data_IF_337638170181
#
_entry.id   IF_337638170181
#
_cell.length_a   1.000
_cell.length_b   1.000
_cell.length_c   1.000
_cell.angle_alpha   90.00
_cell.angle_beta   90.00
_cell.angle_gamma   90.00
#
_symmetry.space_group_name_H-M   'P 1'
#
loop_
_entity.id
_entity.type
_entity.pdbx_description
1 polymer ?
#
# COMPACT_ATOMS: atom_id res chain seq x y z
N UNK A 1 16.05 -2.14 18.23
CA UNK A 1 15.56 -3.60 17.88
C UNK A 1 15.42 -3.88 16.40
N UNK A 2 15.17 -5.01 15.81
CA UNK A 2 15.46 -5.70 14.67
C UNK A 2 13.93 -5.10 13.78
N UNK A 3 14.14 -4.79 12.59
CA UNK A 3 12.75 -4.50 11.75
C UNK A 3 12.06 -5.25 11.40
N UNK A 4 10.68 -6.06 10.99
CA UNK A 4 10.29 -7.15 11.01
C UNK A 4 10.80 -7.40 9.48
N UNK A 5 11.27 -8.30 9.46
CA UNK A 5 12.00 -10.17 8.22
C UNK A 5 10.68 -10.77 7.71
N UNK A 6 11.14 -11.45 6.40
CA UNK A 6 10.15 -12.21 6.00
C UNK A 6 9.54 -13.22 6.79
N UNK A 7 10.19 -13.55 7.14
CA UNK A 7 9.86 -15.01 7.95
C UNK A 7 8.98 -14.60 9.35
N UNK A 8 9.25 -12.78 9.74
CA UNK A 8 7.61 -12.69 11.06
C UNK A 8 6.88 -12.01 10.11
N UNK A 9 6.47 -12.01 8.55
CA UNK A 9 5.68 -11.27 7.80
C UNK A 9 4.79 -12.15 8.11
N UNK A 10 4.29 -13.59 7.92
CA UNK A 10 3.26 -14.09 8.75
C UNK A 10 2.70 -13.74 10.10
N UNK A 11 3.47 -13.63 11.17
CA UNK A 11 2.80 -12.97 12.13
C UNK A 11 2.27 -11.32 11.79
N UNK A 12 2.85 -10.71 11.13
CA UNK A 12 2.32 -9.30 10.91
C UNK A 12 0.93 -8.80 10.34
N UNK A 13 0.87 -10.00 9.22
CA UNK A 13 -0.46 -10.26 8.49
C UNK A 13 -1.86 -10.40 9.71
N UNK A 14 -1.31 -11.68 10.41
CA UNK A 14 -2.35 -12.14 11.02
C UNK A 14 -2.77 -11.36 12.24
N UNK A 15 -1.65 -10.67 12.56
CA UNK A 15 -2.05 -9.44 13.56
C UNK A 15 -2.61 -8.04 12.98
N UNK A 16 -2.79 -7.72 11.66
CA UNK A 16 -3.73 -7.05 11.11
C UNK A 16 -4.79 -7.55 10.56
N UNK A 17 -4.75 -8.68 10.23
CA UNK A 17 -6.80 -9.42 10.37
C UNK A 17 -7.17 -9.40 11.67
N UNK A 18 -6.57 -10.04 12.33
CA UNK A 18 -7.31 -9.98 13.58
C UNK A 18 -7.04 -8.22 14.63
N UNK A 19 -6.90 -7.59 13.89
CA UNK A 19 -6.72 -6.25 14.70
C UNK A 19 -8.36 -5.60 14.88
N UNK A 20 -8.15 -5.60 16.30
CA UNK A 20 -9.84 -5.40 16.98
C UNK A 20 -9.88 -3.95 17.16
N UNK A 21 -9.21 -3.16 16.82
CA UNK A 21 -9.50 -1.43 17.00
C UNK A 21 -10.65 -0.87 15.54
N UNK A 22 -10.47 0.06 14.69
CA UNK A 22 -11.12 0.79 14.45
C UNK A 22 -11.06 -0.07 12.89
N UNK A 23 -12.35 -0.15 12.66
CA UNK A 23 -12.37 -1.45 11.28
C UNK A 23 -11.85 -0.09 9.92
N UNK A 24 -12.05 0.90 9.85
CA UNK A 24 -11.37 1.37 8.65
C UNK A 24 -9.95 1.42 8.58
N UNK A 25 -9.75 1.77 10.27
CA UNK A 25 -7.94 1.52 10.35
C UNK A 25 -7.56 0.15 9.97
N UNK A 26 -8.45 -1.09 10.20
CA UNK A 26 -7.67 -2.13 9.14
C UNK A 26 -7.64 -2.55 8.26
N UNK A 27 -8.44 -2.00 7.24
CA UNK A 27 -8.74 -2.00 5.89
C UNK A 27 -6.85 -1.26 5.47
N UNK A 28 -6.94 -0.16 6.63
CA UNK A 28 -5.83 0.90 5.93
C UNK A 28 -4.35 0.05 6.07
N UNK A 29 -4.61 -0.71 6.90
CA UNK A 29 -3.31 -1.13 7.17
C UNK A 29 -3.20 -2.19 6.25
N UNK A 30 -3.88 -3.46 6.04
CA UNK A 30 -4.25 -4.26 4.71
C UNK A 30 -3.97 -3.50 3.51
N UNK A 31 -4.95 -2.51 2.96
CA UNK A 31 -4.59 -1.82 1.88
C UNK A 31 -3.10 -1.20 1.64
N UNK A 32 -2.43 -0.86 2.74
CA UNK A 32 -1.05 -0.70 2.53
C UNK A 32 -0.09 -1.29 3.20
N UNK A 33 -0.10 -2.92 3.43
CA UNK A 33 0.78 -4.21 2.76
C UNK A 33 0.62 -4.56 1.31
N UNK A 34 -1.08 -4.00 0.72
CA UNK A 34 -1.10 -5.12 -0.40
C UNK A 34 -0.21 -4.17 -1.27
N UNK A 35 -0.40 -2.20 -1.49
CA UNK A 35 0.07 -1.58 -2.29
C UNK A 35 1.64 -1.26 -2.10
N UNK A 36 1.58 -1.19 -0.70
CA UNK A 36 3.04 -0.26 -0.23
C UNK A 36 3.71 1.25 -0.82
N UNK A 37 2.22 1.57 -0.49
CA UNK A 37 2.40 3.15 -1.10
C UNK A 37 3.14 4.02 0.04
N UNK A 38 3.36 4.92 -0.13
CA UNK A 38 3.27 6.19 1.27
C UNK A 38 2.69 6.16 2.07
N UNK A 39 2.26 6.29 3.31
CA UNK A 39 1.57 7.01 4.43
C UNK A 39 0.82 7.98 3.46
N UNK A 40 1.14 8.83 3.78
CA UNK A 40 0.96 10.36 2.63
C UNK A 40 -0.40 10.08 1.33
N UNK A 41 0.71 8.91 0.91
CA UNK A 41 -0.32 8.48 -0.48
C UNK A 41 -1.51 7.90 -0.02
N UNK A 42 -1.70 6.80 0.69
CA UNK A 42 -2.78 5.90 1.32
C UNK A 42 -3.63 6.88 1.87
N UNK A 43 -3.26 7.90 3.23
CA UNK A 43 -4.21 8.81 3.61
C UNK A 43 -4.56 10.03 2.61
N UNK A 44 -4.37 10.53 1.78
CA UNK A 44 -5.32 11.19 0.66
C UNK A 44 -5.71 10.52 -0.36
N UNK A 45 -5.41 9.13 -0.60
CA UNK A 45 -6.24 8.53 -1.36
C UNK A 45 -7.57 8.81 -1.42
N UNK A 46 -8.04 9.28 -2.79
CA UNK A 46 -9.26 9.59 -3.26
C UNK A 46 -10.38 8.78 -3.91
N UNK A 47 -11.62 8.77 -3.96
CA UNK A 47 -12.41 7.80 -4.58
C UNK A 47 -12.24 8.05 -6.03
N UNK A 48 -12.30 9.21 -6.69
CA UNK A 48 -12.12 9.62 -7.86
C UNK A 48 -10.29 8.94 -8.50
N UNK A 49 -9.93 8.25 -7.70
CA UNK A 49 -8.31 7.88 -8.01
C UNK A 49 -8.20 6.31 -8.28
N UNK A 50 -9.36 5.86 -7.90
CA UNK A 50 -9.41 4.38 -8.40
C UNK A 50 -10.31 3.61 -9.43
N UNK A 51 -9.91 2.93 -9.92
CA UNK A 51 -10.49 2.44 -11.71
C UNK A 51 -10.33 0.73 -10.91
N UNK A 52 -11.50 0.56 -10.51
CA UNK A 52 -11.68 -0.78 -10.32
C UNK A 52 -11.73 -1.85 -11.75
N UNK A 53 -12.46 -1.09 -13.01
CA UNK A 53 -12.42 -1.30 -14.09
C UNK A 53 -11.02 -2.16 -14.63
N UNK A 54 -9.94 -0.95 -14.66
CA UNK A 54 -8.54 -0.94 -15.11
C UNK A 54 -7.66 -1.96 -13.78
N UNK A 55 -8.43 -2.17 -12.27
CA UNK A 55 -7.57 -2.63 -11.53
C UNK A 55 -6.15 -1.82 -10.94
N UNK A 56 -6.30 -0.33 -11.42
CA UNK A 56 -5.31 0.76 -11.16
C UNK A 56 -5.56 1.69 -10.13
N UNK A 57 -4.81 2.41 -9.13
CA UNK A 57 -5.11 3.66 -8.28
C UNK A 57 -4.00 4.46 -8.77
N UNK A 58 -4.41 5.19 -9.50
CA UNK A 58 -3.77 6.80 -10.24
C UNK A 58 -3.68 7.87 -9.65
N UNK A 59 -2.24 7.87 -8.77
CA UNK A 59 -2.29 9.08 -7.82
C UNK A 59 -1.54 10.07 -8.61
N UNK A 60 -2.18 11.56 -8.75
CA UNK A 60 -1.88 12.41 -9.40
C UNK A 60 -0.87 13.60 -8.75
N UNK A 61 0.03 14.05 -9.72
CA UNK A 61 1.34 14.37 -9.28
C UNK A 61 1.53 15.40 -8.27
N UNK A 62 0.94 16.01 -7.82
CA UNK A 62 0.70 17.11 -6.83
C UNK A 62 0.76 16.40 -5.25
N UNK A 63 -0.01 14.90 -5.40
CA UNK A 63 -0.03 14.31 -4.32
C UNK A 63 1.62 13.37 -4.42
N UNK A 64 2.51 13.32 -5.49
CA UNK A 64 2.89 12.33 -5.39
C UNK A 64 4.71 13.31 -5.01
N UNK A 65 5.76 12.77 -4.15
CA UNK A 65 6.74 13.29 -3.92
C UNK A 65 7.72 13.79 -4.71
N UNK A 66 7.50 12.85 -6.15
CA UNK A 66 8.72 13.27 -7.08
C UNK A 66 7.72 14.34 -8.11
N UNK A 67 6.47 14.42 -7.99
CA UNK A 67 5.91 15.55 -8.63
C UNK A 67 5.54 14.90 -10.25
N UNK A 68 5.64 13.59 -10.13
CA UNK A 68 4.92 12.66 -11.73
C UNK A 68 3.83 11.89 -11.11
N UNK A 69 2.95 11.78 -12.17
CA UNK A 69 1.85 10.93 -11.79
C UNK A 69 2.16 9.60 -11.43
N UNK A 70 1.51 8.64 -10.61
CA UNK A 70 1.66 7.41 -10.31
C UNK A 70 0.57 6.84 -10.41
N UNK A 71 1.19 5.02 -11.23
CA UNK A 71 0.05 4.61 -11.41
C UNK A 71 0.26 2.85 -10.22
N UNK A 72 -0.52 2.77 -9.56
CA UNK A 72 -0.44 1.51 -8.79
C UNK A 72 -1.45 0.36 -9.24
N UNK A 73 -0.75 -0.66 -9.50
CA UNK A 73 -1.69 -1.82 -10.07
C UNK A 73 -2.01 -1.82 -8.91
N UNK A 74 -3.58 -2.84 -8.87
CA UNK A 74 -4.33 -3.43 -7.41
C UNK A 74 -4.76 -4.63 -7.86
N UNK A 75 -4.18 -5.69 -6.73
CA UNK A 75 -4.10 -7.25 -6.86
C UNK A 75 -5.69 -7.39 -6.88
N UNK A 76 -5.87 -8.47 -6.78
CA UNK A 76 -7.56 -9.17 -6.58
C UNK A 76 -7.69 -8.86 -4.88
N UNK A 77 -7.13 -9.45 -3.90
CA UNK A 77 -6.57 -8.64 -2.55
C UNK A 77 -7.10 -7.13 -2.19
N UNK A 78 -6.50 -6.82 -2.83
CA UNK A 78 -6.27 -4.82 -2.90
C UNK A 78 -7.59 -4.53 -3.13
N UNK A 79 -8.51 -5.30 -4.26
CA UNK A 79 -9.81 -4.61 -4.77
C UNK A 79 -10.65 -5.33 -3.82
N UNK A 80 -10.57 -6.31 -2.95
CA UNK A 80 -11.74 -6.55 -2.24
C UNK A 80 -11.54 -5.83 -0.80
N UNK A 81 -10.31 -5.01 -0.44
CA UNK A 81 -10.41 -4.28 0.34
C UNK A 81 -10.94 -3.25 0.18
N UNK A 82 -10.85 -2.55 -1.02
CA UNK A 82 -11.28 -1.27 -1.48
C UNK A 82 -13.22 -1.62 -1.85
N UNK A 83 -13.65 -2.74 -1.92
CA UNK A 83 -14.73 -3.09 -1.72
C UNK A 83 -15.61 -3.24 -0.68
N UNK A 84 -14.43 -3.61 0.49
CA UNK A 84 -15.14 -3.56 1.71
C UNK A 84 -15.55 -1.85 2.10
N UNK A 85 -14.36 -1.11 1.96
CA UNK A 85 -13.92 0.35 1.98
C UNK A 85 -15.20 1.13 1.95
N UNK A 86 -15.38 0.60 0.54
CA UNK A 86 -16.86 1.63 -0.77
C UNK A 86 -17.82 1.49 0.35
N UNK A 87 -18.73 -0.13 1.11
CA UNK A 87 -19.38 -0.52 1.85
C UNK A 87 -19.38 0.68 2.92
N UNK A 88 -18.35 0.84 3.74
CA UNK A 88 -18.27 1.79 4.55
C UNK A 88 -18.35 3.42 4.27
N UNK A 89 -17.81 3.82 3.47
CA UNK A 89 -17.56 4.94 3.10
C UNK A 89 -17.85 5.81 1.71
N UNK A 90 -18.50 5.02 1.29
CA UNK A 90 -17.99 5.13 -0.69
C UNK A 90 -18.74 6.47 -0.90
N UNK A 91 -19.55 7.21 -0.32
CA UNK A 91 -20.12 8.18 -0.70
C UNK A 91 -19.23 9.33 -0.20
N UNK A 92 -18.15 9.19 0.11
CA UNK A 92 -17.12 10.15 0.47
C UNK A 92 -16.13 10.49 -0.30
N UNK A 93 -15.01 11.81 -0.17
CA UNK A 93 -13.90 11.88 -1.25
C UNK A 93 -12.89 10.88 -0.70
N UNK A 94 -12.97 10.93 0.29
CA UNK A 94 -11.55 10.14 1.03
C UNK A 94 -11.85 8.37 0.90
N UNK A 95 -10.77 7.57 0.69
CA UNK A 95 -10.88 6.07 1.19
C UNK A 95 -11.06 6.07 2.72
N UNK A 96 -9.90 6.94 3.10
CA UNK A 96 -10.04 7.27 4.62
C UNK A 96 -10.27 8.32 5.23
N UNK A 97 -10.99 8.88 5.46
CA UNK A 97 -11.53 9.77 6.04
C UNK A 97 -11.44 10.13 7.91
N UNK A 98 -11.18 11.29 7.96
CA UNK A 98 -11.07 11.09 9.56
C UNK A 98 -12.32 10.87 10.39
N UNK A 99 -12.68 10.63 11.04
CA UNK A 99 -13.25 9.60 12.30
C UNK A 99 -14.15 11.24 12.80
N UNK A 100 -13.15 12.01 12.94
CA UNK A 100 -14.00 13.54 13.77
C UNK A 100 -14.25 14.86 12.88
N UNK A 101 -14.08 14.21 11.14
CA UNK A 101 -14.21 14.94 10.31
C UNK A 101 -14.22 14.15 9.25
N UNK A 102 -15.31 14.04 8.61
CA UNK A 102 -14.76 13.57 7.08
C UNK A 102 -15.02 13.92 6.02
N UNK A 103 -14.50 15.53 5.95
CA UNK A 103 -14.00 16.34 5.39
C UNK A 103 -12.54 16.64 5.30
N UNK A 104 -12.04 15.84 6.27
CA UNK A 104 -10.51 15.28 5.93
C UNK A 104 -10.28 14.19 6.56
N UNK A 105 -8.44 14.18 5.89
CA UNK A 105 -7.98 12.56 5.29
C UNK A 105 -7.70 11.67 7.17
N UNK A 106 -7.49 10.81 6.75
CA UNK A 106 -7.11 9.59 8.60
C UNK A 106 -5.61 10.78 8.72
N UNK A 107 -5.81 10.80 10.73
CA UNK A 107 -4.28 10.86 10.96
C UNK A 107 -2.85 9.90 10.05
N UNK A 108 -2.06 10.52 10.17
CA UNK A 108 -0.77 10.01 9.88
C UNK A 108 -0.46 9.32 10.86
N UNK A 109 -0.57 9.15 12.24
CA UNK A 109 -0.29 8.72 13.19
C UNK A 109 -1.21 7.42 13.41
N UNK A 110 -2.32 7.27 13.26
CA UNK A 110 -3.25 6.32 13.45
C UNK A 110 -3.16 5.06 12.71
N UNK A 111 -2.20 4.35 11.75
CA UNK A 111 -1.52 3.19 11.32
C UNK A 111 -0.66 2.72 12.10
N UNK A 112 0.17 4.12 12.43
CA UNK A 112 1.50 4.28 13.50
C UNK A 112 1.24 3.55 14.81
N UNK A 113 0.14 4.35 15.24
CA UNK A 113 -0.18 3.50 16.94
C UNK A 113 -1.03 2.11 16.43
N UNK A 114 -1.68 2.13 15.27
CA UNK A 114 -2.31 0.72 15.24
C UNK A 114 -1.19 -0.48 15.62
N UNK A 115 0.25 -0.22 14.68
CA UNK A 115 1.22 -1.19 14.88
C UNK A 115 1.66 -0.92 16.05
N UNK A 116 1.47 -0.35 16.46
CA UNK A 116 1.93 -0.22 18.23
C UNK A 116 1.00 -1.35 19.04
N UNK A 117 -0.29 -0.76 18.89
CA UNK A 117 -1.09 -1.61 19.82
C UNK A 117 -0.78 -3.32 19.37
N UNK A 118 -0.70 -3.53 17.74
CA UNK A 118 -0.12 -5.08 17.98
C UNK A 118 0.98 -5.55 18.03
N UNK A 119 1.85 -4.91 18.89
CA UNK A 119 3.32 -4.93 19.74
C UNK A 119 4.62 -4.67 18.48
N UNK A 120 4.62 -3.89 17.63
CA UNK A 120 4.93 -3.73 16.83
C UNK A 120 6.05 -2.11 16.80
N UNK A 121 5.92 -1.73 17.78
CA UNK A 121 6.48 -0.42 18.54
C UNK A 121 7.99 -0.56 17.92
N UNK A 122 8.57 0.30 17.09
CA UNK A 122 9.70 0.50 16.76
C UNK A 122 10.39 -0.28 15.76
N UNK A 123 9.73 -1.34 15.07
CA UNK A 123 9.87 -2.84 14.69
C UNK A 123 9.34 -2.83 13.57
N UNK A 124 8.24 -1.79 13.29
CA UNK A 124 7.65 -1.53 11.91
C UNK A 124 6.53 -0.32 12.25
N UNK A 125 6.47 1.19 10.83
CA UNK A 125 5.63 1.72 10.92
C UNK A 125 5.15 1.63 9.44
N UNK A 126 4.58 2.77 9.18
CA UNK A 126 3.53 2.49 7.42
C UNK A 126 5.03 2.66 6.33
N UNK A 127 5.85 3.37 6.47
CA UNK A 127 7.40 3.27 5.34
C UNK A 127 8.03 1.91 5.69
N UNK A 128 7.64 1.36 7.00
CA UNK A 128 8.15 -0.30 7.29
C UNK A 128 7.71 -1.42 5.94
N UNK A 129 6.27 -0.96 5.60
CA UNK A 129 5.78 -2.31 4.37
C UNK A 129 6.55 -1.98 3.13
N UNK A 130 7.33 -0.64 2.95
CA UNK A 130 7.76 -0.24 1.68
C UNK A 130 9.55 -0.78 1.40
N UNK A 131 9.79 -0.89 2.62
CA UNK A 131 11.12 -1.68 2.91
C UNK A 131 11.15 -2.88 2.88
N UNK A 132 9.90 -3.94 3.57
CA UNK A 132 9.72 -5.28 3.71
C UNK A 132 9.29 -5.37 2.33
N UNK A 133 8.68 -5.12 1.64
CA UNK A 133 8.23 -5.30 0.16
C UNK A 133 9.10 -4.90 -1.25
N UNK A 134 10.08 -4.27 -1.02
CA UNK A 134 10.98 -4.30 -1.99
C UNK A 134 12.47 -5.16 -1.55
N UNK A 135 12.48 -5.74 -0.16
CA UNK A 135 13.30 -6.63 -0.01
C UNK A 135 13.08 -7.90 -0.84
N UNK A 136 11.60 -8.34 -0.17
CA UNK A 136 11.22 -9.70 -0.45
C UNK A 136 10.90 -9.55 -2.03
N UNK A 137 10.58 -8.50 -2.36
CA UNK A 137 10.24 -8.70 -3.93
C UNK A 137 11.67 -9.00 -4.89
N UNK A 138 12.63 -8.32 -4.33
CA UNK A 138 14.27 -8.28 -4.71
C UNK A 138 14.64 -10.01 -4.57
N UNK A 139 14.71 -10.51 -3.18
CA UNK A 139 15.19 -11.99 -2.80
C UNK A 139 14.37 -12.92 -4.02
N UNK A 140 13.05 -12.56 -4.03
CA UNK A 140 12.25 -13.60 -5.35
C UNK A 140 12.36 -12.92 -6.80
N UNK A 141 13.82 -12.28 -7.04
CA UNK A 141 14.31 -11.96 -8.53
C UNK A 141 13.29 -11.14 -9.29
N UNK A 142 12.28 -10.50 -8.61
CA UNK A 142 11.74 -9.81 -9.81
C UNK A 142 12.84 -8.98 -10.08
N UNK A 143 12.22 -7.97 -11.19
CA UNK A 143 13.15 -6.86 -11.88
C UNK A 143 13.45 -5.98 -11.09
N UNK A 144 14.20 -5.31 -11.05
CA UNK A 144 14.52 -3.89 -10.03
C UNK A 144 13.46 -2.97 -10.34
N UNK A 145 13.99 -2.56 -11.64
CA UNK A 145 13.09 -1.45 -12.18
C UNK A 145 11.71 -1.61 -12.12
N UNK A 146 10.93 -2.54 -11.95
CA UNK A 146 9.61 -2.90 -11.84
C UNK A 146 9.55 -2.27 -10.30
N UNK A 147 10.31 -2.35 -9.07
CA UNK A 147 9.88 -2.71 -8.02
C UNK A 147 10.39 -0.90 -7.61
N UNK A 148 11.33 -0.48 -8.17
CA UNK A 148 11.77 1.08 -7.98
C UNK A 148 10.63 1.62 -8.38
N UNK A 149 10.28 1.07 -9.79
CA UNK A 149 8.84 1.64 -10.62
C UNK A 149 7.39 1.82 -9.28
N UNK A 150 7.60 0.66 -9.02
CA UNK A 150 6.14 0.83 -7.94
C UNK A 150 6.47 1.58 -6.99
N UNK A 151 7.71 1.73 -6.10
CA UNK A 151 7.81 2.70 -5.54
C UNK A 151 7.68 4.05 -5.29
N UNK A 152 7.99 4.52 -6.72
CA UNK A 152 8.03 5.41 -7.47
C UNK A 152 9.29 6.20 -6.70
N UNK A 153 10.45 5.68 -6.72
CA UNK A 153 11.71 6.39 -6.74
C UNK A 153 11.98 6.70 -8.28
N UNK A 154 12.57 7.85 -8.12
CA UNK A 154 13.12 8.26 -9.32
C UNK A 154 14.58 7.82 -9.80
N UNK A 155 14.59 7.41 -11.33
CA UNK A 155 15.93 6.77 -11.42
C UNK A 155 16.48 8.47 -11.42
N UNK A 156 17.73 8.51 -10.43
CA UNK A 156 18.54 9.65 -10.40
C UNK A 156 19.34 10.06 -12.08
N UNK A 157 19.45 9.76 -12.81
CA UNK A 157 19.70 9.76 -14.24
C UNK A 157 18.71 10.26 -15.43
N UNK A 158 18.99 12.11 -14.90
CA UNK A 158 18.07 12.56 -15.45
C UNK A 158 17.64 12.88 -17.29
N UNK A 159 17.39 11.68 -17.87
CA UNK A 159 17.40 11.42 -19.33
C UNK A 159 16.56 10.95 -19.74
N UNK A 160 15.55 9.87 -18.86
CA UNK A 160 14.98 9.04 -19.34
C UNK A 160 13.58 9.61 -18.51
N UNK A 161 13.82 10.03 -17.61
CA UNK A 161 11.98 9.66 -16.46
C UNK A 161 10.58 10.78 -16.64
N UNK A 162 10.94 11.26 -17.93
CA UNK A 162 9.68 12.34 -18.09
C UNK A 162 8.47 12.04 -19.26
N UNK A 163 8.63 10.79 -19.24
CA UNK A 163 7.58 10.51 -20.36
C UNK A 163 6.72 8.54 -20.22
N UNK A 164 7.31 8.01 -19.64
CA UNK A 164 6.14 6.65 -19.66
C UNK A 164 5.46 6.73 -17.81
N UNK A 165 4.29 7.00 -17.50
CA UNK A 165 3.38 6.55 -16.54
C UNK A 165 3.00 5.74 -16.69
N UNK A 166 3.24 4.57 -17.74
CA UNK A 166 2.44 3.26 -17.89
C UNK A 166 3.51 2.11 -17.85
N UNK A 167 4.89 2.70 -17.37
CA UNK A 167 6.51 1.66 -17.81
C UNK A 167 6.17 0.61 -16.74
N UNK A 168 6.50 -0.39 -17.35
CA UNK A 168 6.21 -1.87 -17.11
C UNK A 168 4.69 -2.08 -16.71
N UNK A 169 3.86 -1.81 -16.66
CA UNK A 169 2.49 -1.39 -16.28
C UNK A 169 1.89 -3.03 -16.36
N UNK A 170 2.46 -3.62 -17.20
CA UNK A 170 1.99 -5.10 -17.59
C UNK A 170 3.10 -6.52 -16.50
N UNK A 171 3.78 -5.91 -16.66
CA UNK A 171 4.85 -6.59 -15.51
C UNK A 171 4.32 -6.36 -13.90
N UNK A 172 4.49 -4.97 -13.68
CA UNK A 172 4.10 -4.82 -12.18
C UNK A 172 2.75 -5.21 -12.13
N UNK A 173 1.67 -5.11 -13.18
CA UNK A 173 0.21 -6.15 -12.69
C UNK A 173 0.45 -7.46 -11.82
N UNK A 174 1.55 -8.59 -12.81
CA UNK A 174 1.88 -9.56 -12.51
C UNK A 174 2.51 -9.53 -11.25
N UNK A 175 3.55 -8.54 -10.93
CA UNK A 175 4.52 -8.45 -9.93
C UNK A 175 2.97 -8.24 -8.42
N UNK A 176 2.49 -6.91 -8.50
CA UNK A 176 1.55 -6.66 -7.36
C UNK A 176 0.19 -7.81 -7.61
N UNK A 177 -0.02 -8.32 -8.21
CA UNK A 177 -0.79 -9.72 -8.00
C UNK A 177 -0.27 -11.08 -7.19
N UNK A 178 1.00 -10.88 -7.50
CA UNK A 178 2.02 -12.42 -7.36
C UNK A 178 1.60 -11.80 -5.47
N UNK A 179 2.17 -10.53 -5.17
CA UNK A 179 2.63 -9.86 -4.23
C UNK A 179 1.30 -10.14 -3.09
N UNK A 180 0.10 -9.61 -3.50
CA UNK A 180 -1.04 -10.13 -2.91
C UNK A 180 -1.31 -11.61 -2.73
N UNK A 181 -0.73 -12.52 -3.58
CA UNK A 181 -1.22 -14.24 -3.35
C UNK A 181 -0.15 -14.35 -2.56
N UNK A 182 1.12 -13.51 -2.18
CA UNK A 182 1.97 -13.82 -1.28
C UNK A 182 1.55 -13.53 0.20
N UNK A 183 1.16 -12.62 0.46
CA UNK A 183 0.85 -11.77 1.67
C UNK A 183 -0.51 -13.12 2.07
N UNK A 184 -0.96 -12.95 0.74
CA UNK A 184 -2.38 -14.10 1.65
C UNK A 184 -2.33 -15.39 1.77
N UNK A 185 -1.36 -16.08 1.41
CA UNK A 185 -0.53 -17.51 1.77
C UNK A 185 0.39 -17.29 3.18
N UNK A 186 1.03 -16.43 3.53
CA UNK A 186 1.46 -15.53 4.72
C UNK A 186 0.65 -15.96 5.92
N UNK A 187 -0.69 -15.18 5.47
CA UNK A 187 -1.62 -14.92 6.90
C UNK A 187 -2.04 -16.42 7.23
N UNK A 188 -1.84 -17.26 6.19
CA UNK A 188 -3.18 -18.45 6.52
C UNK A 188 -2.16 -20.07 6.99
N UNK A 189 -0.80 -19.23 6.66
CA UNK A 189 0.39 -20.26 7.03
C UNK A 189 0.73 -20.51 8.90
N UNK A 190 0.30 -21.39 9.42
CA UNK A 190 0.66 -21.75 11.27
C UNK A 190 1.72 -21.47 11.42
#
# INVERSE_FOLDING_TARGET
MKRVSEAELPGLMRSIEAYDGDHQTRLALQLMSLTFVRTSELRFAEWAEIDTKKKEWKIPAEKMKMRAPHIVPLSTQALEVIAQLREVNGAGQYLFPSRSSPKKPMSENTILYALYRMGYHSRMTGHGFRGLASTILNEHNFNRDWIERQLAHSERDGVRAAYNHAEYLPERRKMMQWWGDYLGQASRAE
#
